data_IF_983013795177
#
_entry.id   IF_983013795177
#
_cell.length_a   1.000
_cell.length_b   1.000
_cell.length_c   1.000
_cell.angle_alpha   90.00
_cell.angle_beta   90.00
_cell.angle_gamma   90.00
#
_symmetry.space_group_name_H-M   'P 1'
#
loop_
_entity.id
_entity.type
_entity.pdbx_description
1 polymer ?
#
# COMPACT_ATOMS: atom_id res chain seq x y z
N UNK A 1 0.66 -11.41 -14.50
CA UNK A 1 -0.17 -10.16 -14.23
C UNK A 1 -0.01 -9.98 -12.76
N UNK A 2 0.73 -9.07 -12.04
CA UNK A 2 0.80 -8.91 -11.05
C UNK A 2 -0.82 -8.47 -10.70
N UNK A 3 -2.03 -8.51 -9.73
CA UNK A 3 -2.93 -8.50 -9.50
C UNK A 3 -2.80 -7.28 -8.42
N UNK A 4 -2.09 -7.93 -7.47
CA UNK A 4 -2.14 -7.10 -5.87
C UNK A 4 -0.73 -8.00 -5.47
N UNK A 5 -0.24 -7.26 -3.93
CA UNK A 5 0.87 -7.71 -3.13
C UNK A 5 0.23 -6.66 -1.87
N UNK A 6 0.90 -8.07 -0.61
CA UNK A 6 0.78 -7.13 0.55
C UNK A 6 2.33 -7.06 0.92
N UNK A 7 2.49 -6.17 1.81
CA UNK A 7 3.90 -6.23 2.83
C UNK A 7 3.83 -6.02 4.17
N UNK A 8 4.57 -6.44 4.83
CA UNK A 8 4.31 -6.37 6.33
C UNK A 8 4.76 -4.80 6.76
N UNK A 9 3.76 -4.00 7.52
CA UNK A 9 4.39 -3.03 8.00
C UNK A 9 4.49 -3.32 9.94
N UNK A 10 5.81 -2.78 10.51
CA UNK A 10 5.67 -2.59 11.92
C UNK A 10 4.16 -1.79 12.87
N UNK A 11 4.34 -0.31 11.91
CA UNK A 11 3.61 0.77 12.58
C UNK A 11 2.60 0.98 11.30
N UNK A 12 0.81 0.61 11.31
CA UNK A 12 0.25 0.85 10.80
C UNK A 12 -0.01 2.18 10.39
N UNK A 13 0.15 2.97 11.37
CA UNK A 13 -0.48 4.06 11.66
C UNK A 13 0.61 5.33 10.74
N UNK A 14 1.82 4.66 11.05
CA UNK A 14 2.43 6.08 10.35
C UNK A 14 3.19 5.19 9.03
N UNK A 15 3.04 3.97 8.58
CA UNK A 15 2.81 3.88 7.11
C UNK A 15 1.47 4.10 6.59
N UNK A 16 0.77 4.14 6.99
CA UNK A 16 -0.33 4.80 6.23
C UNK A 16 -0.16 6.30 5.75
N UNK A 17 -0.04 7.05 6.96
CA UNK A 17 0.29 8.44 6.62
C UNK A 17 1.49 8.84 5.76
N UNK A 18 2.88 8.09 5.60
CA UNK A 18 3.38 8.38 4.88
C UNK A 18 3.04 7.56 3.16
N UNK A 19 2.23 6.77 3.27
CA UNK A 19 1.92 6.32 1.76
C UNK A 19 0.45 6.91 1.24
N UNK A 20 -0.28 7.49 2.10
CA UNK A 20 -0.89 8.95 1.85
C UNK A 20 -0.36 10.14 1.47
N UNK A 21 0.71 10.85 1.39
CA UNK A 21 1.49 11.61 1.38
C UNK A 21 2.09 11.57 0.04
N UNK A 22 2.85 10.48 0.07
CA UNK A 22 3.36 9.96 -1.15
C UNK A 22 2.72 9.62 -2.63
N UNK A 23 1.97 8.28 -2.64
CA UNK A 23 1.14 7.58 -3.42
C UNK A 23 0.10 8.37 -4.39
N UNK A 24 -0.78 9.60 -4.11
CA UNK A 24 -1.39 10.51 -4.73
C UNK A 24 -0.90 11.11 -5.56
N UNK A 25 0.34 11.48 -5.92
CA UNK A 25 1.44 12.14 -6.94
C UNK A 25 1.33 10.85 -8.12
N UNK A 26 1.04 9.97 -7.60
CA UNK A 26 1.27 8.52 -8.96
C UNK A 26 -0.19 8.36 -9.22
N UNK A 27 -1.34 9.07 -8.92
CA UNK A 27 -2.23 8.86 -8.96
C UNK A 27 -3.36 8.01 -8.20
N UNK A 28 -2.44 7.23 -7.42
CA UNK A 28 -2.52 6.37 -6.54
C UNK A 28 -3.22 7.05 -5.00
N UNK A 29 -4.74 7.18 -5.13
CA UNK A 29 -5.84 8.10 -4.62
C UNK A 29 -6.68 7.24 -3.65
N UNK A 30 -7.22 6.10 -4.19
CA UNK A 30 -7.94 5.02 -3.57
C UNK A 30 -7.23 4.49 -2.02
N UNK A 31 -8.08 5.07 -1.16
CA UNK A 31 -7.80 3.90 0.11
C UNK A 31 -9.01 3.00 0.89
N UNK A 32 -8.97 1.79 1.05
CA UNK A 32 -9.45 0.97 1.40
C UNK A 32 -8.86 0.20 3.25
N UNK A 33 -9.56 0.39 3.71
CA UNK A 33 -9.26 -0.39 5.34
C UNK A 33 -10.04 -1.77 5.57
N UNK A 34 -9.50 -2.88 5.44
CA UNK A 34 -10.53 -4.01 5.19
C UNK A 34 -10.24 -4.74 6.77
N UNK A 35 -11.27 -4.90 7.07
CA UNK A 35 -11.58 -5.54 8.66
C UNK A 35 -11.15 -6.76 8.73
N UNK A 36 -10.23 -7.18 9.21
CA UNK A 36 -9.75 -8.74 9.36
C UNK A 36 -10.97 -9.58 9.62
N UNK A 37 -11.98 -8.81 10.75
CA UNK A 37 -12.93 -10.26 11.02
C UNK A 37 -13.62 -10.18 10.01
N UNK A 38 -14.27 -9.43 8.75
CA UNK A 38 -14.69 -10.16 7.90
C UNK A 38 -13.88 -10.84 7.07
N UNK A 39 -13.29 -11.42 7.18
CA UNK A 39 -12.36 -12.41 6.61
C UNK A 39 -12.17 -13.96 7.23
N UNK A 40 -11.12 -15.20 6.70
CA UNK A 40 -11.27 -15.88 7.49
C UNK A 40 -11.02 -15.99 8.81
N UNK A 41 -11.30 -17.18 9.96
CA UNK A 41 -10.32 -16.87 11.12
C UNK A 41 -9.18 -16.33 11.23
N UNK A 42 -8.48 -15.49 12.07
CA UNK A 42 -7.20 -15.09 12.07
C UNK A 42 -6.73 -14.71 11.18
N UNK A 43 -7.53 -13.96 9.95
CA UNK A 43 -7.20 -13.39 8.97
C UNK A 43 -7.18 -11.92 9.85
N UNK A 44 -5.76 -10.74 9.57
CA UNK A 44 -5.43 -9.57 9.70
C UNK A 44 -6.28 -8.53 9.28
N UNK A 45 -6.30 -6.95 9.80
CA UNK A 45 -6.78 -6.13 9.16
C UNK A 45 -5.97 -5.59 8.26
N UNK A 46 -6.25 -5.16 6.59
CA UNK A 46 -5.36 -4.57 5.58
C UNK A 46 -5.86 -3.41 5.82
N UNK A 47 -4.51 -2.83 5.22
CA UNK A 47 -4.69 -0.88 5.00
C UNK A 47 -4.32 -0.94 3.19
N UNK A 48 -4.99 -0.97 2.44
CA UNK A 48 -5.16 -0.99 0.89
C UNK A 48 -5.14 0.31 0.17
N UNK A 49 -4.05 0.62 -1.07
CA UNK A 49 -4.36 1.57 -1.85
C UNK A 49 -3.85 0.75 -2.94
N UNK A 50 -4.83 2.31 -4.11
CA UNK A 50 -5.15 1.66 -4.97
C UNK A 50 -5.50 3.07 -6.08
N UNK A 51 -6.27 2.46 -7.52
CA UNK A 51 -6.12 3.86 -8.34
C UNK A 51 -7.35 2.81 -9.68
N UNK A 52 -8.25 4.19 -10.20
CA UNK A 52 -8.72 3.47 -11.11
C UNK A 52 -9.90 2.56 -10.52
N UNK A 53 -10.48 2.46 -9.39
CA UNK A 53 -11.40 1.65 -8.58
C UNK A 53 -10.68 0.37 -8.16
N UNK A 54 -9.58 -0.03 -8.20
CA UNK A 54 -8.79 -1.40 -8.19
C UNK A 54 -7.74 -0.76 -6.38
N UNK A 55 -8.00 -1.38 -5.55
CA UNK A 55 -7.13 -1.73 -4.48
C UNK A 55 -5.90 -2.78 -4.96
N UNK A 56 -4.82 -2.40 -4.81
CA UNK A 56 -3.28 -3.40 -5.39
C UNK A 56 -2.38 -3.42 -4.87
N UNK A 57 -2.19 -2.43 -3.53
CA UNK A 57 -0.98 -2.08 -2.63
C UNK A 57 -1.13 -2.33 -1.40
N UNK A 58 -1.40 -3.43 -0.60
CA UNK A 58 -1.92 -3.38 0.76
C UNK A 58 -0.75 -3.44 1.90
N UNK A 59 -0.87 -2.71 2.94
CA UNK A 59 0.14 -3.08 4.10
C UNK A 59 -0.73 -4.05 5.13
N UNK A 60 -0.10 -4.61 5.75
CA UNK A 60 -0.66 -5.67 6.99
C UNK A 60 1.01 -5.55 8.17
N UNK A 61 -0.14 -5.17 9.42
CA UNK A 61 0.66 -5.21 10.61
C UNK A 61 1.13 -6.68 10.39
N UNK A 62 2.77 -6.44 10.93
CA UNK A 62 3.81 -7.76 11.45
C UNK A 62 5.19 -7.58 11.05
N UNK A 63 5.61 -8.99 11.36
CA UNK A 63 7.26 -8.94 11.48
C UNK A 63 7.78 -8.69 10.11
N UNK A 64 8.48 -7.20 9.75
CA UNK A 64 9.28 -6.87 9.03
C UNK A 64 10.81 -7.32 8.55
N UNK A 65 10.84 -7.52 6.96
CA UNK A 65 12.19 -8.00 6.94
C UNK A 65 12.71 -6.84 5.53
N UNK A 66 13.76 -5.71 6.33
CA UNK A 66 14.12 -5.12 4.82
C UNK A 66 14.32 -5.00 3.73
N UNK A 67 15.36 -6.57 3.36
CA UNK A 67 15.59 -6.61 2.40
C UNK A 67 14.51 -7.74 1.70
N UNK A 68 13.50 -8.01 2.25
CA UNK A 68 12.71 -8.69 1.35
C UNK A 68 11.82 -8.22 0.51
N UNK A 69 11.74 -7.22 0.03
CA UNK A 69 11.30 -7.07 -1.07
C UNK A 69 11.39 -5.43 -1.47
N UNK A 70 11.84 -5.08 -2.80
CA UNK A 70 11.79 -3.83 -3.50
C UNK A 70 10.40 -3.39 -4.57
N UNK A 71 9.46 -2.66 -3.90
CA UNK A 71 8.19 -2.36 -4.82
C UNK A 71 8.41 -0.90 -5.41
N UNK A 72 8.40 -1.01 -6.91
CA UNK A 72 8.30 0.16 -7.65
C UNK A 72 6.86 0.72 -8.00
N UNK A 73 6.81 1.80 -8.15
CA UNK A 73 5.61 2.40 -8.95
C UNK A 73 5.63 2.82 -10.15
N UNK A 74 5.00 3.03 -11.47
CA UNK A 74 5.40 3.51 -12.17
C UNK A 74 5.12 4.74 -12.19
N UNK A 75 5.91 5.86 -12.74
CA UNK A 75 5.42 7.15 -13.04
C UNK A 75 5.29 7.50 -14.63
N UNK A 76 4.43 8.28 -14.99
CA UNK A 76 4.76 8.81 -16.73
C UNK A 76 5.61 9.27 -17.24
N UNK A 77 6.32 10.44 -15.92
CA UNK A 77 7.63 11.30 -16.18
C UNK A 77 8.22 10.89 -14.85
N UNK A 78 9.28 11.85 -15.16
CA UNK A 78 10.32 12.11 -13.85
C UNK A 78 9.66 12.69 -13.16
N UNK A 79 9.32 14.32 -14.15
CA UNK A 79 8.57 15.64 -13.21
C UNK A 79 7.80 14.93 -12.43
N UNK A 80 6.90 13.91 -12.25
CA UNK A 80 6.16 13.48 -10.82
C UNK A 80 6.93 13.73 -9.95
N UNK A 81 8.22 12.88 -9.94
CA UNK A 81 8.69 12.34 -8.59
C UNK A 81 9.85 12.98 -8.14
N UNK A 82 10.09 14.03 -9.29
CA UNK A 82 10.99 15.19 -8.60
C UNK A 82 10.90 16.21 -7.85
N UNK A 83 9.64 16.79 -8.06
CA UNK A 83 9.09 17.22 -7.26
C UNK A 83 8.23 17.55 -5.98
N UNK A 84 8.40 16.34 -5.20
CA UNK A 84 7.84 16.12 -4.68
C UNK A 84 8.80 16.89 -2.63
#
# INVERSE_FOLDING_TARGET
MLDHIFISVSDPVRSIAFYERVLPVLGIVNRHDYDGAQGPHGHPDLKGFGANGRIFFWLRQGTVCADAVHVGFIAESEFMVVMV
#
